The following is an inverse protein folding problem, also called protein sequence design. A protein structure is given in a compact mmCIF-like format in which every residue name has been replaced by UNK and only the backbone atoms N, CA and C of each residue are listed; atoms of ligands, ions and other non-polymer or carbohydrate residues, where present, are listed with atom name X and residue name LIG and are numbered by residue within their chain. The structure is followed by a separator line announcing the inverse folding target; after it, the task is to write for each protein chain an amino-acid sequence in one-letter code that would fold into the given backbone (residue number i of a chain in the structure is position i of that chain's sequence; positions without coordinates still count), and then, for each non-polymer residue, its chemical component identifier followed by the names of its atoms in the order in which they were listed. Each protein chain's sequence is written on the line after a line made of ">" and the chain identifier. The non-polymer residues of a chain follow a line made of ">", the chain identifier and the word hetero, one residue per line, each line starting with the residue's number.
data_IF_454168453050
#
_entry.id   IF_454168453050
#
_cell.length_a   1.000
_cell.length_b   1.000
_cell.length_c   1.000
_cell.angle_alpha   90.00
_cell.angle_beta   90.00
_cell.angle_gamma   90.00
#
_symmetry.space_group_name_H-M   'P 1'
#
loop_
_entity.id
_entity.type
_entity.pdbx_description
1 polymer ?
#
# COMPACT_ATOMS: atom_id res chain seq x y z
N UNK A 1 -9.11 -1.32 -0.67
CA UNK A 1 -8.52 -2.12 -1.66
C UNK A 1 -6.84 -2.68 -1.60
N UNK A 2 -6.60 -4.04 -2.22
CA UNK A 2 -6.07 -4.87 -1.85
C UNK A 2 -4.66 -4.89 -3.10
N UNK A 3 -3.56 -5.66 -2.57
CA UNK A 3 -2.30 -6.02 -3.03
C UNK A 3 -1.27 -6.57 -2.32
N UNK A 4 -0.67 -7.00 -3.14
CA UNK A 4 0.92 -8.07 -2.54
C UNK A 4 1.56 -7.50 -2.31
N UNK A 5 2.48 -7.00 -0.86
CA UNK A 5 3.92 -6.54 -0.67
C UNK A 5 4.95 -7.94 -0.27
N UNK A 6 5.98 -8.45 -0.69
CA UNK A 6 6.42 -9.60 -0.25
C UNK A 6 5.75 -10.65 0.46
N UNK A 7 5.16 -10.61 -0.41
CA UNK A 7 4.19 -12.20 -0.42
C UNK A 7 2.67 -11.79 0.64
N UNK A 8 2.98 -10.90 1.28
CA UNK A 8 1.89 -10.46 2.43
C UNK A 8 0.64 -9.78 1.11
N UNK A 9 -0.76 -10.19 2.20
CA UNK A 9 -1.50 -9.34 1.37
C UNK A 9 -1.57 -7.53 2.28
N UNK A 10 -1.71 -6.55 1.33
CA UNK A 10 -1.81 -5.54 1.93
C UNK A 10 -3.05 -4.85 1.28
N UNK A 11 -3.86 -3.69 1.85
CA UNK A 11 -4.46 -3.45 1.83
C UNK A 11 -4.96 -1.90 2.32
N UNK A 12 -5.68 -0.61 1.49
CA UNK A 12 -5.90 0.55 1.69
C UNK A 12 -6.94 0.69 1.38
N UNK A 13 -7.48 2.14 2.18
CA UNK A 13 -8.87 2.53 2.09
C UNK A 13 -8.95 3.09 0.63
N UNK A 14 -9.73 2.61 -0.31
CA UNK A 14 -10.49 2.59 -1.85
C UNK A 14 -10.31 3.93 -2.30
N UNK A 15 -10.84 4.79 -1.43
CA UNK A 15 -11.28 5.76 -1.16
C UNK A 15 -9.80 6.81 -1.61
N UNK A 16 -8.53 6.19 -1.03
CA UNK A 16 -7.21 7.43 -1.40
C UNK A 16 -6.91 7.27 -2.99
N UNK A 17 -7.09 6.05 -3.59
CA UNK A 17 -6.77 5.49 -4.90
C UNK A 17 -8.10 6.84 -6.03
N UNK A 18 -6.75 8.05 -6.70
CA UNK A 18 -7.70 8.63 -7.81
C UNK A 18 -7.49 7.80 -8.69
N UNK A 19 -6.53 6.98 -9.40
CA UNK A 19 -6.28 6.48 -10.41
C UNK A 19 -5.70 4.69 -10.16
N UNK A 20 -5.93 4.30 -11.17
CA UNK A 20 -5.07 2.84 -11.29
C UNK A 20 -5.04 2.45 -12.65
N UNK A 21 -3.13 2.36 -12.99
CA UNK A 21 -3.08 1.95 -14.32
C UNK A 21 -2.15 0.94 -14.28
N UNK A 22 -1.91 -0.03 -15.62
CA UNK A 22 -1.16 -1.12 -16.33
C UNK A 22 0.21 -0.60 -16.43
N UNK A 23 1.16 -0.67 -15.59
CA UNK A 23 2.66 -0.13 -16.39
C UNK A 23 2.83 -1.27 -17.34
N UNK A 24 3.68 -0.84 -18.26
CA UNK A 24 4.65 -1.62 -19.18
C UNK A 24 5.67 -1.86 -18.43
N UNK A 25 6.33 -2.87 -18.55
CA UNK A 25 7.29 -3.64 -17.60
C UNK A 25 8.62 -3.41 -17.75
N UNK A 26 8.64 -2.30 -18.39
CA UNK A 26 10.54 -1.05 -18.09
C UNK A 26 9.67 0.20 -17.83
N UNK A 27 8.33 0.84 -17.65
CA UNK A 27 7.76 1.45 -17.37
C UNK A 27 8.08 1.90 -15.46
N UNK A 28 8.27 0.75 -14.76
CA UNK A 28 7.96 0.48 -13.47
C UNK A 28 9.31 0.98 -12.77
N UNK A 29 10.48 1.32 -13.82
CA UNK A 29 11.41 1.95 -12.53
C UNK A 29 11.40 3.28 -12.38
N UNK A 30 10.49 3.87 -13.08
CA UNK A 30 10.48 5.55 -13.07
C UNK A 30 9.27 6.14 -11.57
N UNK A 31 8.62 5.25 -11.03
CA UNK A 31 7.93 5.00 -10.04
C UNK A 31 8.39 4.45 -8.75
N UNK A 32 8.44 5.10 -7.96
CA UNK A 32 8.69 4.85 -6.75
C UNK A 32 7.86 3.37 -6.58
N UNK A 33 8.55 2.22 -5.72
CA UNK A 33 8.14 1.00 -5.25
C UNK A 33 7.29 0.97 -4.06
N UNK A 34 6.07 0.49 -3.81
CA UNK A 34 5.29 0.29 -2.67
C UNK A 34 5.67 -0.33 -1.08
N UNK A 35 6.91 -1.12 -1.96
CA UNK A 35 7.55 -2.13 -1.15
C UNK A 35 9.15 -0.97 -0.06
N UNK A 36 9.99 0.22 -0.76
CA UNK A 36 10.20 1.48 -0.47
C UNK A 36 9.91 2.21 0.45
N UNK A 37 8.44 2.77 0.16
CA UNK A 37 7.51 3.29 1.11
C UNK A 37 7.26 2.68 2.22
N UNK A 38 6.69 1.57 2.33
CA UNK A 38 6.39 0.99 3.32
C UNK A 38 7.90 0.89 4.08
N UNK A 39 8.43 0.52 3.91
CA UNK A 39 10.01 0.00 4.81
C UNK A 39 10.07 -1.53 4.30
N UNK A 40 10.25 -1.70 3.62
CA UNK A 40 10.17 -3.07 3.02
C UNK A 40 11.30 -3.28 1.83
N UNK A 41 11.95 -4.50 1.93
CA UNK A 41 12.87 -4.61 0.76
C UNK A 41 12.10 -4.40 -0.61
N UNK A 42 12.64 -3.90 -1.64
CA UNK A 42 12.47 -4.01 -3.16
C UNK A 42 12.75 -5.74 -3.30
N UNK A 43 11.45 -6.06 -3.74
CA UNK A 43 11.66 -7.67 -4.51
C UNK A 43 12.46 -6.97 -5.84
N UNK A 44 13.47 -7.28 -6.36
CA UNK A 44 14.43 -7.85 -7.53
C UNK A 44 13.95 -7.82 -8.46
N UNK A 45 12.42 -7.84 -8.64
CA UNK A 45 11.61 -8.92 -9.76
C UNK A 45 11.47 -7.92 -10.90
N UNK A 46 12.41 -7.30 -11.65
CA UNK A 46 12.46 -6.36 -12.72
C UNK A 46 11.46 -6.85 -13.77
N UNK A 47 11.13 -8.09 -13.67
CA UNK A 47 10.09 -8.81 -15.07
C UNK A 47 8.60 -8.85 -14.37
N UNK A 48 8.39 -8.73 -13.16
CA UNK A 48 6.97 -9.01 -12.71
C UNK A 48 5.89 -7.34 -13.10
N UNK A 49 4.82 -8.00 -14.01
CA UNK A 49 3.95 -6.71 -14.11
C UNK A 49 3.33 -5.91 -13.14
N UNK A 50 3.28 -4.80 -13.01
CA UNK A 50 3.28 -3.94 -11.94
C UNK A 50 1.81 -2.90 -12.47
N UNK A 51 1.01 -2.05 -11.80
CA UNK A 51 0.02 -1.17 -11.55
C UNK A 51 0.96 0.03 -10.78
N UNK A 52 0.32 1.28 -11.13
CA UNK A 52 0.65 2.31 -11.05
C UNK A 52 -0.73 2.81 -10.22
N UNK A 53 -0.38 3.08 -8.83
CA UNK A 53 -1.84 3.86 -7.84
C UNK A 53 -1.81 4.95 -7.80
N UNK A 54 -2.05 5.53 -8.31
CA UNK A 54 -2.32 7.55 -8.12
C UNK A 54 -2.77 8.10 -6.90
N UNK A 55 -2.48 8.22 -5.90
CA UNK A 55 -3.28 8.53 -4.65
C UNK A 55 -3.08 10.12 -4.46
N UNK A 56 -4.27 10.63 -4.02
CA UNK A 56 -5.24 11.95 -3.86
C UNK A 56 -4.21 12.61 -2.28
N UNK A 57 -3.74 13.52 -2.20
CA UNK A 57 -3.19 13.60 -0.47
C UNK A 57 -4.46 14.47 0.12
N UNK A 58 -4.77 14.76 0.96
CA UNK A 58 -6.25 15.34 1.46
C UNK A 58 -6.24 17.10 1.73
N UNK A 59 -4.74 17.49 1.45
CA UNK A 59 -4.75 19.27 2.13
C UNK A 59 -4.42 19.80 0.33
N UNK A 60 -3.61 18.87 -0.58
CA UNK A 60 -3.47 19.63 -1.55
C UNK A 60 -3.96 18.55 -2.91
N UNK A 61 -3.64 19.57 -4.15
CA UNK A 61 -4.27 19.15 -5.30
C UNK A 61 -2.68 18.05 -5.62
N UNK A 62 -2.11 17.59 -4.74
CA UNK A 62 -0.76 16.92 -4.98
C UNK A 62 -1.34 15.55 -4.91
N UNK A 63 -0.79 14.40 -6.50
CA UNK A 63 -1.15 13.80 -6.47
C UNK A 63 0.44 13.00 -6.66
N UNK A 64 0.59 11.67 -5.24
CA UNK A 64 1.75 10.86 -5.68
C UNK A 64 1.17 9.43 -6.34
N UNK A 65 2.27 9.18 -7.08
CA UNK A 65 2.05 7.61 -7.78
C UNK A 65 3.30 6.60 -6.93
N UNK A 66 2.65 5.42 -6.58
CA UNK A 66 3.40 4.62 -6.33
C UNK A 66 3.41 3.24 -7.27
N UNK A 67 4.18 2.36 -7.47
CA UNK A 67 4.06 0.96 -8.14
C UNK A 67 3.73 0.33 -7.30
N UNK A 68 2.75 -0.47 -7.59
CA UNK A 68 2.24 -1.58 -6.73
C UNK A 68 2.42 -3.07 -7.73
N UNK A 69 2.67 -4.30 -6.65
CA UNK A 69 2.74 -5.46 -7.33
C UNK A 69 0.99 -5.96 -8.01
N UNK A 70 0.94 -6.91 -9.01
CA UNK A 70 -0.21 -7.53 -9.29
C UNK A 70 -0.59 -9.03 -8.59
N UNK A 71 -1.72 -8.93 -8.43
CA UNK A 71 -2.92 -8.10 -8.73
C UNK A 71 -3.62 -7.51 -7.52
N UNK A 72 -3.90 -6.05 -8.22
CA UNK A 72 -4.81 -5.16 -7.45
C UNK A 72 -5.82 -5.52 -7.42
N UNK A 73 -6.50 -5.46 -6.51
CA UNK A 73 -8.24 -5.76 -6.21
C UNK A 73 -9.24 -4.86 -5.71
N UNK A 74 -10.21 -4.61 -6.07
CA UNK A 74 -11.24 -3.93 -4.96
C UNK A 74 -11.83 -5.17 -4.17
N UNK A 75 -11.80 -4.81 -3.05
CA UNK A 75 -12.07 -6.05 -2.34
C UNK A 75 -13.12 -5.26 -0.86
N UNK A 76 -13.92 -5.42 -0.68
CA UNK A 76 -14.28 -5.51 0.79
C UNK A 76 -14.22 -5.97 2.05
N UNK A 77 -13.81 -5.41 3.01
CA UNK A 77 -13.50 -5.86 4.36
C UNK A 77 -14.56 -5.48 5.05
N UNK A 78 -15.24 -6.04 5.82
CA UNK A 78 -16.03 -6.04 6.72
C UNK A 78 -15.70 -5.27 7.90
N UNK A 79 -16.33 -4.27 8.93
CA UNK A 79 -15.55 -3.85 9.54
C UNK A 79 -15.14 -4.53 11.04
N UNK A 80 -16.36 -5.97 11.49
CA UNK A 80 -15.76 -6.28 12.73
C UNK A 80 -13.99 -7.27 12.38
N UNK A 81 -14.07 -7.57 11.27
CA UNK A 81 -12.43 -8.27 10.73
C UNK A 81 -11.61 -7.25 10.91
N UNK A 82 -11.39 -5.65 10.86
CA UNK A 82 -10.54 -5.00 10.96
C UNK A 82 -10.17 -4.74 12.43
N UNK A 83 -9.22 -5.02 12.81
CA UNK A 83 -8.26 -4.89 14.19
C UNK A 83 -7.42 -3.49 14.51
N UNK A 84 -7.44 -2.79 15.50
CA UNK A 84 -6.42 -1.91 15.50
C UNK A 84 -5.03 -2.84 15.59
N UNK A 85 -3.86 -2.37 15.90
CA UNK A 85 -2.83 -2.88 16.07
C UNK A 85 -2.18 -3.11 17.77
N UNK A 86 -2.41 -4.17 17.47
CA UNK A 86 -1.96 -4.91 19.48
C UNK A 86 -0.50 -3.52 19.27
N UNK A 87 -0.33 -3.19 20.79
CA UNK A 87 0.30 -2.12 21.32
C UNK A 87 2.09 -2.69 20.54
N UNK A 88 2.27 -3.53 21.30
CA UNK A 88 3.54 -4.70 21.11
C UNK A 88 4.23 -4.63 19.43
N UNK A 89 3.00 -4.80 18.68
CA UNK A 89 3.44 -4.42 16.90
C UNK A 89 3.24 -3.29 16.92
N UNK A 90 2.20 -2.01 17.26
CA UNK A 90 2.23 -1.00 17.10
C UNK A 90 4.16 -0.31 17.57
N UNK A 91 4.27 -0.23 18.25
CA UNK A 91 5.93 -0.14 19.02
C UNK A 91 6.83 -0.06 18.73
N UNK A 92 6.93 -1.24 17.76
CA UNK A 92 7.87 -2.27 17.19
C UNK A 92 8.18 -2.35 15.85
N UNK A 93 7.11 -2.39 14.97
CA UNK A 93 7.17 -2.74 13.57
C UNK A 93 7.53 -1.52 13.00
N UNK A 94 8.50 -1.74 11.95
CA UNK A 94 9.67 -0.90 11.07
C UNK A 94 8.24 -0.37 9.81
N UNK A 95 7.32 -1.03 9.58
CA UNK A 95 6.50 -1.07 8.51
C UNK A 95 5.88 0.44 8.79
N UNK A 96 6.04 0.86 7.47
CA UNK A 96 5.89 2.73 8.22
C UNK A 96 4.31 2.87 7.57
N UNK A 97 3.47 3.22 8.14
CA UNK A 97 2.06 3.63 7.66
C UNK A 97 0.76 2.53 7.91
N UNK A 98 1.67 1.22 8.36
CA UNK A 98 0.63 0.19 9.16
C UNK A 98 -0.37 0.73 9.86
N UNK A 99 -1.07 0.58 10.15
CA UNK A 99 -2.64 1.15 10.78
C UNK A 99 -3.60 0.38 11.74
N UNK A 100 -3.60 -0.86 10.95
CA UNK A 100 -4.96 -2.21 11.58
C UNK A 100 -4.26 -3.20 10.74
N UNK A 101 -4.83 -4.26 11.25
CA UNK A 101 -5.00 -5.82 10.63
C UNK A 101 -6.56 -6.04 10.42
N UNK A 102 -6.43 -7.08 9.24
CA UNK A 102 -7.69 -7.49 8.67
C UNK A 102 -7.45 -8.89 9.07
N UNK A 103 -8.46 -9.36 9.71
CA UNK A 103 -8.37 -10.87 10.32
C UNK A 103 -9.62 -11.83 8.98
N UNK A 104 -8.82 -12.34 7.72
CA UNK A 104 -9.98 -12.77 7.47
C UNK A 104 -10.05 -14.63 7.25
N UNK A 105 -10.86 -15.09 7.06
CA UNK A 105 -10.95 -17.04 7.13
C UNK A 105 -9.55 -17.39 6.24
N UNK A 106 -9.61 -16.19 5.21
CA UNK A 106 -8.54 -17.08 4.14
C UNK A 106 -6.90 -16.29 4.21
N UNK A 107 -7.42 -15.46 5.50
CA UNK A 107 -5.75 -15.36 6.31
C UNK A 107 -5.73 -13.31 6.90
N UNK A 108 -4.16 -12.90 7.05
CA UNK A 108 -4.09 -11.71 7.44
C UNK A 108 -3.83 -10.73 6.40
N UNK A 109 -4.56 -9.75 6.57
CA UNK A 109 -4.47 -8.77 5.95
C UNK A 109 -3.76 -7.38 6.26
N UNK A 110 -2.37 -6.84 5.91
CA UNK A 110 -2.24 -5.72 6.56
C UNK A 110 -2.35 -4.27 6.09
N UNK A 111 -2.94 -3.37 6.81
CA UNK A 111 -3.88 -2.36 6.42
C UNK A 111 -2.77 -0.91 6.58
N UNK A 112 -2.65 -0.46 5.99
CA UNK A 112 -2.02 0.88 5.78
C UNK A 112 -2.50 2.14 5.36
N UNK A 113 -2.22 3.20 6.07
CA UNK A 113 -2.41 4.45 5.76
C UNK A 113 -1.51 5.48 5.01
N UNK A 114 -1.63 5.49 3.71
CA UNK A 114 -0.97 5.72 2.54
C UNK A 114 -1.13 7.68 2.56
N UNK A 115 -2.15 7.80 2.71
CA UNK A 115 -2.17 9.78 3.00
C UNK A 115 -1.40 9.86 3.73
N UNK A 116 -1.33 9.66 5.17
CA UNK A 116 -0.88 10.09 6.30
C UNK A 116 0.56 9.60 5.85
N UNK A 117 1.31 8.56 5.49
CA UNK A 117 2.77 8.06 5.25
C UNK A 117 3.18 8.96 4.53
N UNK A 118 2.31 9.93 3.21
CA UNK A 118 2.95 10.23 1.72
C UNK A 118 2.87 11.87 2.01
N UNK A 119 2.12 12.14 2.83
CA UNK A 119 2.14 13.70 3.37
C UNK A 119 3.21 13.85 4.37
N UNK A 120 4.03 12.98 4.93
CA UNK A 120 5.07 12.88 5.79
C UNK A 120 5.96 12.58 4.91
N UNK A 121 6.43 12.35 3.85
CA UNK A 121 7.60 12.15 2.72
C UNK A 121 7.43 13.48 1.75
N UNK A 122 6.42 13.79 2.05
CA UNK A 122 6.32 15.18 0.62
C UNK A 122 6.84 16.47 1.98
N UNK A 123 6.74 16.63 3.07
CA UNK A 123 7.21 17.61 4.03
C UNK A 123 8.15 17.94 4.12
N UNK A 124 8.82 16.05 4.46
CA UNK A 124 10.36 15.71 4.46
C UNK A 124 11.29 16.05 3.27
#
# INVERSE_FOLDING_TARGET
>A
MTFYVGGQRCALDARQVHALRTLPGEGSRKYTAIESLLGLPEQNNACLQRQLLTIRLPESDVECSVSVSVPVQLHELEFDVIHPLPDLVAARTQLRGLCALGMESDGLTLIFDLRNLLCEVVRS
#
